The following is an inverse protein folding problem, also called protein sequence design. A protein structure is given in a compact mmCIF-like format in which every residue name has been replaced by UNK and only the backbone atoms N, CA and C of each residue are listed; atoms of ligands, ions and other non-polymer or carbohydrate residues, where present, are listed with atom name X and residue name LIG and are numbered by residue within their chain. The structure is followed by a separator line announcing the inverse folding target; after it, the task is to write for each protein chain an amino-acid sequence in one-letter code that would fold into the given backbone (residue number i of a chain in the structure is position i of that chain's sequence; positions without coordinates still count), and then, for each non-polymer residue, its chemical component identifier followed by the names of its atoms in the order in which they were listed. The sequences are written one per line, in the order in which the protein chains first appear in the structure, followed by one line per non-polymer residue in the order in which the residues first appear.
data_IF_234099886582
#
_entry.id   IF_234099886582
#
_cell.length_a   1.000
_cell.length_b   1.000
_cell.length_c   1.000
_cell.angle_alpha   90.00
_cell.angle_beta   90.00
_cell.angle_gamma   90.00
#
_symmetry.space_group_name_H-M   'P 1'
#
loop_
_entity.id
_entity.type
_entity.pdbx_description
1 polymer ?
#
# COMPACT_ATOMS: atom_id res chain seq x y z
N UNK A 1 24.87 10.48 -5.82
CA UNK A 1 23.86 9.29 -6.11
C UNK A 1 22.98 8.51 -5.09
N UNK A 2 22.18 7.93 -5.39
CA UNK A 2 21.52 7.21 -3.82
C UNK A 2 22.22 5.93 -4.14
N UNK A 3 22.47 5.61 -2.75
CA UNK A 3 23.30 4.42 -2.34
C UNK A 3 22.78 3.07 -1.85
N UNK A 4 22.66 2.19 -1.64
CA UNK A 4 22.05 1.02 -0.92
C UNK A 4 22.04 0.82 1.13
N UNK A 5 23.21 1.30 1.29
CA UNK A 5 23.72 1.53 2.67
C UNK A 5 23.12 3.28 3.56
N UNK A 6 22.09 3.93 2.48
CA UNK A 6 21.97 5.04 3.42
C UNK A 6 19.89 5.38 2.32
N UNK A 7 20.07 4.20 1.67
CA UNK A 7 18.31 4.49 1.06
C UNK A 7 17.50 3.73 0.79
N UNK A 8 16.41 3.91 0.81
CA UNK A 8 15.52 2.86 0.81
C UNK A 8 14.31 3.30 0.22
N UNK A 9 13.29 2.48 -0.71
CA UNK A 9 12.20 2.20 -1.26
C UNK A 9 10.81 2.27 -0.32
N UNK A 10 10.25 3.38 0.24
CA UNK A 10 9.22 2.95 0.75
C UNK A 10 7.81 2.94 -0.47
N UNK A 11 7.18 1.84 -0.67
CA UNK A 11 6.35 1.92 -1.00
C UNK A 11 4.73 1.60 -0.41
N UNK A 12 4.06 2.79 -0.62
CA UNK A 12 2.81 2.98 0.64
C UNK A 12 1.48 3.03 -0.43
N UNK A 13 0.74 1.84 0.22
CA UNK A 13 -0.77 1.90 -0.11
C UNK A 13 -1.31 1.07 -1.30
N UNK A 14 0.13 0.58 -2.10
CA UNK A 14 -0.33 0.17 -3.36
C UNK A 14 -1.11 -1.28 -3.59
N UNK A 15 -2.56 -1.19 -2.95
CA UNK A 15 -3.51 -2.45 -3.05
C UNK A 15 -4.62 -2.16 -3.99
N UNK A 16 -5.55 -3.14 -4.53
CA UNK A 16 -6.54 -3.04 -5.15
C UNK A 16 -7.70 -2.05 -4.95
N UNK A 17 -7.60 -1.88 -3.24
CA UNK A 17 -8.85 -0.98 -2.81
C UNK A 17 -8.60 0.84 -3.42
N UNK A 18 -7.48 0.84 -3.40
CA UNK A 18 -7.16 1.92 -3.39
C UNK A 18 -6.76 2.18 -5.18
N UNK A 19 -6.42 1.61 -6.16
CA UNK A 19 -5.26 1.30 -7.29
C UNK A 19 -6.15 1.33 -8.43
N UNK A 20 -7.20 -0.12 -8.19
CA UNK A 20 -7.63 -1.06 -8.94
C UNK A 20 -9.29 -0.42 -9.50
N UNK A 21 -10.16 -0.94 -10.53
CA UNK A 21 -11.03 -0.51 -11.04
C UNK A 21 -12.06 -1.50 -10.07
N UNK A 22 -13.39 -1.16 -9.68
CA UNK A 22 -13.87 -2.06 -8.67
C UNK A 22 -12.97 -1.92 -7.32
N UNK A 23 -12.07 -1.30 -6.87
CA UNK A 23 -11.76 -1.26 -5.41
C UNK A 23 -12.38 -0.35 -4.83
N UNK A 24 -12.04 0.10 -3.62
CA UNK A 24 -13.50 1.13 -2.85
C UNK A 24 -13.12 2.35 -2.88
N UNK A 25 -11.69 2.64 -3.61
CA UNK A 25 -11.20 4.05 -3.94
C UNK A 25 -11.94 4.61 -5.22
N UNK A 26 -12.28 3.56 -5.94
CA UNK A 26 -12.07 3.83 -7.59
C UNK A 26 -12.51 5.19 -8.02
N UNK A 27 -13.78 5.88 -7.15
CA UNK A 27 -14.48 7.00 -7.62
C UNK A 27 -13.66 8.17 -6.77
N UNK A 28 -12.62 8.28 -6.15
CA UNK A 28 -12.12 9.47 -5.24
C UNK A 28 -11.01 10.08 -6.47
N UNK A 29 -10.77 9.42 -7.90
CA UNK A 29 -9.85 9.58 -8.67
C UNK A 29 -8.27 8.82 -8.43
N UNK A 30 -8.03 8.28 -7.71
CA UNK A 30 -7.21 7.70 -7.39
C UNK A 30 -5.96 6.20 -8.52
N UNK A 31 -7.25 5.99 -8.86
CA UNK A 31 -6.86 5.43 -9.90
C UNK A 31 -6.58 5.87 -10.97
N UNK A 32 -6.83 7.02 -11.74
CA UNK A 32 -6.60 7.79 -12.95
C UNK A 32 -5.44 8.57 -12.62
N UNK A 33 -5.10 9.01 -11.48
CA UNK A 33 -3.62 9.40 -11.47
C UNK A 33 -2.55 8.04 -11.36
N UNK A 34 -3.25 7.30 -10.88
CA UNK A 34 -1.93 5.73 -10.73
C UNK A 34 -1.35 5.39 -12.08
N UNK A 35 -2.56 5.42 -12.79
CA UNK A 35 -2.21 4.98 -14.67
C UNK A 35 -1.19 6.26 -15.07
N UNK A 36 -1.02 7.17 -14.48
CA UNK A 36 0.20 8.34 -15.18
C UNK A 36 1.36 7.69 -14.65
N UNK A 37 1.45 7.17 -13.21
CA UNK A 37 2.67 7.08 -13.03
C UNK A 37 3.43 5.62 -13.25
N UNK A 38 4.51 5.94 -13.20
CA UNK A 38 5.61 4.69 -13.61
C UNK A 38 5.76 3.68 -12.36
N UNK A 39 5.37 3.20 -11.79
CA UNK A 39 5.73 3.03 -9.99
C UNK A 39 6.13 1.66 -10.48
N UNK A 40 6.29 0.86 -11.04
CA UNK A 40 6.97 -0.14 -11.64
C UNK A 40 8.35 -0.17 -11.82
N UNK A 41 8.39 0.86 -12.75
CA UNK A 41 9.80 1.04 -13.03
C UNK A 41 11.07 1.66 -11.63
N UNK A 42 9.93 2.20 -11.12
CA UNK A 42 10.63 2.61 -9.99
C UNK A 42 11.32 1.25 -8.51
N UNK A 43 10.44 0.50 -8.69
CA UNK A 43 11.03 -0.65 -8.13
C UNK A 43 11.51 -1.77 -8.83
N UNK A 44 11.80 -1.63 -9.97
CA UNK A 44 12.67 -2.32 -10.45
C UNK A 44 14.06 -1.53 -10.48
N UNK A 45 13.86 -0.30 -10.53
CA UNK A 45 15.26 0.66 -10.39
C UNK A 45 15.96 0.20 -9.14
N UNK A 46 14.85 0.19 -8.36
CA UNK A 46 15.77 0.08 -7.11
C UNK A 46 15.95 -1.33 -6.76
N UNK A 47 15.65 -2.37 -7.40
CA UNK A 47 16.26 -3.68 -7.19
C UNK A 47 17.70 -3.24 -8.43
N UNK A 48 17.46 -3.04 -9.26
CA UNK A 48 18.96 -2.28 -9.76
C UNK A 48 19.93 -1.83 -9.23
N UNK A 49 19.92 -1.46 -8.37
CA UNK A 49 20.50 -0.59 -7.17
C UNK A 49 20.90 -1.39 -6.08
N UNK A 50 20.58 -2.39 -6.01
CA UNK A 50 20.25 -2.89 -4.43
C UNK A 50 19.95 -2.48 -3.40
N UNK A 51 18.99 -1.29 -3.77
CA UNK A 51 18.10 -0.42 -2.90
C UNK A 51 16.92 -1.59 -2.10
N UNK A 52 16.90 -1.80 -0.84
CA UNK A 52 15.85 -2.33 -0.01
C UNK A 52 14.76 -1.25 -0.31
N UNK A 53 13.49 -2.53 -0.76
CA UNK A 53 12.01 -2.32 -1.02
C UNK A 53 10.87 -2.32 -0.21
N UNK A 54 10.15 -2.03 0.59
CA UNK A 54 9.45 -2.03 1.72
C UNK A 54 7.93 -1.77 1.13
N UNK A 55 7.42 -2.88 1.02
CA UNK A 55 5.88 -2.69 0.77
C UNK A 55 4.99 -2.45 2.03
N UNK A 56 4.19 -1.20 2.54
CA UNK A 56 3.90 -0.98 3.62
C UNK A 56 2.48 -0.57 3.25
N UNK A 57 1.63 -2.01 3.84
CA UNK A 57 0.25 -2.03 3.49
C UNK A 57 -0.61 -1.47 4.35
N UNK A 58 -1.61 -0.94 4.36
CA UNK A 58 -2.78 -0.31 5.35
C UNK A 58 -3.51 -1.81 5.43
N UNK A 59 -3.40 -2.87 5.97
CA UNK A 59 -4.24 -4.13 6.40
C UNK A 59 -5.40 -3.92 7.54
N UNK A 60 -6.69 -4.49 7.42
CA UNK A 60 -7.37 -4.36 8.95
C UNK A 60 -8.32 -5.85 8.83
N UNK A 61 -8.58 -6.41 9.88
CA UNK A 61 -9.30 -7.30 10.19
C UNK A 61 -10.41 -7.13 9.78
N UNK A 62 -11.32 -8.06 9.33
CA UNK A 62 -12.83 -8.09 9.36
C UNK A 62 -13.46 -7.20 10.48
N UNK A 63 -14.63 -6.36 10.15
CA UNK A 63 -14.91 -5.50 10.85
C UNK A 63 -14.20 -4.45 11.78
N UNK A 64 -12.84 -4.27 11.23
CA UNK A 64 -11.60 -3.30 11.37
C UNK A 64 -11.46 -3.23 13.20
N UNK A 65 -11.40 -4.39 14.32
CA UNK A 65 -11.01 -3.86 15.54
C UNK A 65 -10.06 -2.93 15.38
N UNK A 66 -10.16 -2.17 16.81
CA UNK A 66 -9.22 -1.80 17.07
C UNK A 66 -8.22 -0.53 15.94
N UNK A 67 -8.66 -0.58 15.39
CA UNK A 67 -8.97 1.24 14.04
C UNK A 67 -8.92 1.93 14.91
N UNK A 68 -8.10 3.17 14.30
CA UNK A 68 -8.40 4.27 14.82
C UNK A 68 -9.45 4.76 14.70
N UNK A 69 -9.53 5.92 16.20
CA UNK A 69 -10.93 6.55 15.94
C UNK A 69 -10.89 8.37 15.80
N UNK A 70 -9.73 8.88 16.09
CA UNK A 70 -9.10 9.84 15.95
C UNK A 70 -9.23 10.58 14.67
N UNK A 71 -9.74 10.05 13.68
CA UNK A 71 -9.91 10.80 12.18
C UNK A 71 -11.19 9.78 11.94
N UNK A 72 -11.85 10.76 10.89
CA UNK A 72 -12.98 10.25 10.12
C UNK A 72 -12.34 9.03 8.92
N UNK A 73 -11.09 9.43 8.11
CA UNK A 73 -11.19 8.53 7.35
C UNK A 73 -10.70 6.80 7.84
N UNK A 74 -11.02 6.32 9.45
CA UNK A 74 -10.42 5.21 9.96
C UNK A 74 -12.47 5.08 10.27
N UNK A 75 -13.09 5.34 10.25
CA UNK A 75 -14.82 5.35 10.51
C UNK A 75 -14.64 5.32 8.60
N UNK A 76 -14.48 6.03 7.75
CA UNK A 76 -14.54 5.33 6.36
C UNK A 76 -14.11 4.11 5.83
N UNK A 77 -13.19 3.43 6.63
CA UNK A 77 -12.59 2.45 6.09
C UNK A 77 -13.15 1.41 6.25
N UNK A 78 -13.72 1.67 7.96
CA UNK A 78 -14.86 -0.12 8.22
C UNK A 78 -15.87 0.31 7.67
N UNK A 79 -16.87 1.21 7.14
CA UNK A 79 -18.02 1.57 6.97
C UNK A 79 -17.63 1.22 4.96
N UNK A 80 -16.89 0.71 4.49
CA UNK A 80 -16.91 0.71 3.10
C UNK A 80 -16.10 -0.98 3.53
N UNK A 81 -15.56 -0.84 4.15
CA UNK A 81 -14.87 -2.42 4.34
C UNK A 81 -14.04 -2.61 3.09
N UNK A 82 -12.87 -1.61 3.37
CA UNK A 82 -11.47 -1.08 2.50
C UNK A 82 -10.75 -1.66 3.30
N UNK A 83 -9.42 -2.95 2.25
CA UNK A 83 -8.64 -3.33 2.85
C UNK A 83 -8.37 -4.41 3.55
N UNK A 84 -9.48 -5.31 3.73
CA UNK A 84 -9.57 -6.13 4.94
C UNK A 84 -8.74 -7.53 4.12
N UNK A 85 -8.18 -8.08 5.21
CA UNK A 85 -7.20 -9.33 5.32
C UNK A 85 -7.74 -10.41 4.67
N UNK A 86 -7.13 -11.05 3.72
CA UNK A 86 -7.68 -12.25 2.85
C UNK A 86 -8.54 -11.84 1.87
N UNK A 87 -8.80 -10.40 1.13
CA UNK A 87 -9.70 -9.69 0.13
C UNK A 87 -8.51 -9.54 -0.72
N UNK A 88 -9.19 -9.42 -2.20
CA UNK A 88 -8.73 -8.79 -3.21
C UNK A 88 -8.44 -7.63 -2.72
N UNK A 89 -9.03 -7.06 -2.45
CA UNK A 89 -9.07 -5.27 -1.44
C UNK A 89 -7.74 -4.78 -1.48
N UNK A 90 -7.23 -6.14 -0.37
CA UNK A 90 -6.15 -5.69 0.25
C UNK A 90 -5.07 -6.26 -0.31
N UNK A 91 -4.83 -7.07 -1.24
CA UNK A 91 -3.69 -7.46 -2.22
C UNK A 91 -3.00 -6.99 -2.89
N UNK A 92 -2.37 -6.63 -3.40
CA UNK A 92 -0.98 -6.05 -3.94
C UNK A 92 -1.67 -5.26 -5.73
N UNK A 93 -1.57 -4.61 -5.61
CA UNK A 93 -2.09 -4.14 -7.16
C UNK A 93 -1.70 -4.74 -8.44
N UNK A 94 -2.47 -5.60 -9.21
CA UNK A 94 -2.07 -6.16 -10.41
C UNK A 94 -1.08 -5.13 -11.32
N UNK A 95 0.38 -5.92 -11.39
CA UNK A 95 1.43 -5.34 -12.55
C UNK A 95 2.44 -5.25 -11.64
N UNK A 96 2.23 -5.29 -9.88
CA UNK A 96 3.47 -4.75 -9.36
C UNK A 96 3.58 -5.72 -8.78
N UNK A 97 4.52 -6.63 -8.45
CA UNK A 97 5.38 -7.98 -8.45
C UNK A 97 6.04 -7.62 -7.13
N UNK A 98 5.37 -8.07 -5.98
CA UNK A 98 6.56 -8.28 -4.99
C UNK A 98 7.82 -9.18 -4.81
N UNK A 99 9.20 -8.91 -4.53
CA UNK A 99 10.20 -9.72 -5.06
C UNK A 99 10.26 -10.31 -3.52
N UNK A 100 11.07 -11.52 -3.73
CA UNK A 100 11.28 -12.17 -2.73
C UNK A 100 11.96 -11.68 -1.43
N UNK A 101 13.01 -10.90 -1.81
CA UNK A 101 13.94 -9.63 -1.41
C UNK A 101 13.46 -8.60 -0.48
N UNK A 102 12.48 -8.16 -1.02
CA UNK A 102 11.17 -7.30 -0.29
C UNK A 102 10.66 -7.53 0.65
N UNK A 103 10.38 -6.27 1.46
CA UNK A 103 9.99 -6.60 3.04
C UNK A 103 8.51 -5.82 3.19
N UNK A 104 7.46 -6.60 3.58
CA UNK A 104 6.04 -6.30 3.45
C UNK A 104 5.88 -6.27 4.82
N UNK A 105 5.44 -4.84 5.19
CA UNK A 105 4.90 -4.48 6.08
C UNK A 105 3.48 -3.97 6.45
N UNK A 106 2.92 -5.09 7.43
CA UNK A 106 1.83 -4.39 7.40
C UNK A 106 0.65 -3.48 8.95
N UNK A 107 0.46 -2.47 8.19
CA UNK A 107 -0.36 -1.58 9.13
C UNK A 107 -1.81 -1.18 9.23
N UNK A 108 -2.18 -0.38 10.70
CA UNK A 108 -3.53 -0.05 11.01
C UNK A 108 -3.92 1.09 11.34
N UNK A 109 -2.51 1.86 11.12
CA UNK A 109 -2.42 3.13 11.53
C UNK A 109 -2.31 4.17 9.92
N UNK A 110 -2.25 5.33 9.96
CA UNK A 110 -2.19 6.38 8.82
C UNK A 110 -0.77 6.30 8.71
N UNK A 111 0.47 6.17 9.57
CA UNK A 111 1.96 6.30 9.35
C UNK A 111 2.72 5.11 9.56
N UNK A 112 3.50 5.34 8.65
CA UNK A 112 4.47 3.96 7.96
C UNK A 112 5.20 3.81 9.02
N UNK A 113 5.60 4.04 10.05
CA UNK A 113 6.45 4.24 11.34
C UNK A 113 6.03 3.99 12.43
N UNK A 114 4.23 4.41 12.68
CA UNK A 114 4.22 4.90 14.42
C UNK A 114 3.47 3.25 13.95
N UNK A 115 3.37 2.60 14.92
CA UNK A 115 3.15 1.02 15.49
C UNK A 115 2.75 -0.02 14.11
N UNK A 116 3.97 0.03 13.27
CA UNK A 116 4.28 -0.72 12.19
C UNK A 116 5.03 -1.90 12.52
#
# INVERSE_FOLDING_TARGET
MLTKDKTALLVIDLQNDNMSIGGKSEKSGAVEHAKKQNIASLINKAHDLDIPVFHNQFVVKKWAPGIGQNAPIFQSIREIDSVVEDTWGAETVAGITIAPEDFVLKRTRMSAFNET
#
